data_IF_088572482598
#
_entry.id   IF_088572482598
#
_cell.length_a   1.000
_cell.length_b   1.000
_cell.length_c   1.000
_cell.angle_alpha   90.00
_cell.angle_beta   90.00
_cell.angle_gamma   90.00
#
_symmetry.space_group_name_H-M   'P 1'
#
loop_
_entity.id
_entity.type
_entity.pdbx_description
1 polymer ?
#
# COMPACT_ATOMS: atom_id res chain seq x y z
N UNK A 1 5.62 -18.07 -2.14
CA UNK A 1 5.80 -16.84 -1.44
C UNK A 1 4.99 -15.43 -1.72
N UNK A 2 4.16 -15.58 -2.87
CA UNK A 2 2.85 -14.46 -2.59
C UNK A 2 2.25 -14.70 -1.43
N UNK A 3 1.27 -16.15 -1.07
CA UNK A 3 0.82 -16.50 -0.23
C UNK A 3 1.16 -16.04 0.85
N UNK A 4 2.31 -16.19 1.21
CA UNK A 4 3.14 -15.52 2.50
C UNK A 4 3.25 -14.06 2.76
N UNK A 5 2.88 -13.37 1.37
CA UNK A 5 2.90 -11.82 1.59
C UNK A 5 1.42 -11.39 2.16
N UNK A 6 0.25 -12.10 1.48
CA UNK A 6 -0.50 -12.20 1.62
C UNK A 6 -1.36 -12.41 2.87
N UNK A 7 -0.82 -13.72 3.92
CA UNK A 7 -1.06 -13.55 4.91
C UNK A 7 -0.63 -12.45 5.97
N UNK A 8 0.68 -11.99 5.54
CA UNK A 8 1.57 -10.82 6.31
C UNK A 8 0.73 -9.69 6.23
N UNK A 9 -0.27 -9.35 5.16
CA UNK A 9 -1.36 -7.90 5.53
C UNK A 9 -1.90 -7.96 6.74
N UNK A 10 -2.28 -9.18 7.12
CA UNK A 10 -2.76 -9.16 8.65
C UNK A 10 -1.91 -9.08 10.02
N UNK A 11 -0.66 -8.71 9.83
CA UNK A 11 0.14 -8.43 11.10
C UNK A 11 0.19 -7.55 11.62
N UNK A 12 0.11 -7.75 12.98
CA UNK A 12 0.27 -6.55 13.91
C UNK A 12 1.37 -5.68 13.58
N UNK A 13 2.50 -5.70 13.48
CA UNK A 13 3.26 -5.21 12.64
C UNK A 13 3.38 -4.48 11.47
N UNK A 14 3.33 -2.84 12.12
CA UNK A 14 3.50 -2.05 10.80
C UNK A 14 4.12 -2.10 10.07
N UNK A 15 5.65 -2.28 9.91
CA UNK A 15 6.61 -2.36 9.20
C UNK A 15 6.44 -3.96 8.09
N UNK A 16 5.96 -4.99 8.91
CA UNK A 16 6.16 -6.21 8.08
C UNK A 16 4.76 -6.27 7.33
N UNK A 17 3.44 -5.32 7.54
CA UNK A 17 2.46 -4.88 6.86
C UNK A 17 2.92 -4.35 5.55
N UNK A 18 3.82 -3.23 5.90
CA UNK A 18 4.03 -2.44 4.97
C UNK A 18 5.29 -2.88 3.52
N UNK A 19 5.97 -3.89 4.20
CA UNK A 19 6.62 -4.67 3.37
C UNK A 19 5.74 -5.76 2.73
N UNK A 20 5.58 -6.49 3.44
CA UNK A 20 4.08 -7.46 2.93
C UNK A 20 3.88 -6.56 1.53
N UNK A 21 3.32 -5.58 1.39
CA UNK A 21 2.19 -4.78 0.56
C UNK A 21 3.82 -4.42 -0.66
N UNK A 22 4.68 -4.13 -0.19
CA UNK A 22 5.76 -3.88 -1.20
C UNK A 22 6.40 -4.57 -1.88
N UNK A 23 6.73 -6.15 -1.06
CA UNK A 23 6.51 -7.26 -1.67
C UNK A 23 5.31 -7.58 -2.64
N UNK A 24 4.11 -7.75 -2.54
CA UNK A 24 3.36 -7.80 -3.69
C UNK A 24 3.33 -7.14 -4.88
N UNK A 25 3.75 -6.19 -4.40
CA UNK A 25 4.11 -4.49 -5.32
C UNK A 25 5.30 -4.68 -6.51
N UNK A 26 6.80 -5.50 -6.03
CA UNK A 26 7.54 -6.12 -6.74
C UNK A 26 7.54 -7.36 -7.33
N UNK A 27 6.60 -7.96 -7.09
CA UNK A 27 6.20 -9.40 -7.85
C UNK A 27 4.94 -9.06 -8.46
N UNK A 28 4.45 -8.15 -9.29
CA UNK A 28 3.67 -7.26 -9.83
C UNK A 28 2.12 -7.80 -9.62
N UNK A 29 2.12 -8.80 -8.35
CA UNK A 29 0.86 -9.46 -7.95
C UNK A 29 -0.28 -8.44 -8.08
N UNK A 30 -1.06 -8.25 -9.53
CA UNK A 30 -2.31 -7.49 -9.81
C UNK A 30 -3.50 -7.83 -8.34
N UNK A 31 -4.00 -9.33 -8.29
CA UNK A 31 -5.09 -9.63 -7.96
C UNK A 31 -5.39 -9.58 -5.99
N UNK A 32 -4.80 -8.73 -5.69
CA UNK A 32 -4.09 -8.66 -4.22
C UNK A 32 -4.98 -7.18 -4.10
N UNK A 33 -5.12 -6.24 -4.98
CA UNK A 33 -5.54 -4.98 -4.70
C UNK A 33 -6.68 -4.81 -3.81
N UNK A 34 -8.11 -5.73 -3.78
CA UNK A 34 -8.71 -5.22 -2.96
C UNK A 34 -8.68 -5.34 -1.53
N UNK A 35 -7.53 -6.53 -0.92
CA UNK A 35 -7.03 -6.54 0.11
C UNK A 35 -5.79 -5.36 0.74
N UNK A 36 -5.36 -4.70 -0.40
CA UNK A 36 -4.13 -3.85 -0.42
C UNK A 36 -5.28 -2.98 0.11
N UNK A 37 -6.13 -2.43 -0.61
CA UNK A 37 -6.59 -0.91 -0.49
C UNK A 37 -7.29 -0.79 1.03
N UNK A 38 -7.97 -2.25 1.67
CA UNK A 38 -8.18 -2.27 3.37
C UNK A 38 -7.56 -1.18 4.00
N UNK A 39 -5.80 -1.30 3.69
CA UNK A 39 -5.06 -0.49 4.36
C UNK A 39 -4.69 0.99 4.06
N UNK A 40 -4.74 1.29 2.99
CA UNK A 40 -5.14 2.80 2.84
C UNK A 40 -5.54 3.76 3.83
N UNK A 41 -5.91 3.71 4.69
CA UNK A 41 -6.40 4.31 6.07
C UNK A 41 -5.48 4.29 7.35
N UNK A 42 -4.82 3.20 7.48
CA UNK A 42 -3.93 2.38 8.40
C UNK A 42 -3.01 3.15 9.23
N UNK A 43 -3.04 3.52 10.06
CA UNK A 43 -2.34 4.28 11.30
C UNK A 43 -0.86 4.46 10.91
N UNK A 44 -0.25 3.77 10.63
CA UNK A 44 0.89 3.50 10.19
C UNK A 44 1.22 4.17 8.94
N UNK A 45 1.84 5.60 9.12
CA UNK A 45 2.22 6.02 7.34
C UNK A 45 3.34 5.50 6.68
N UNK A 46 3.94 4.34 6.98
CA UNK A 46 4.79 3.98 6.37
C UNK A 46 3.90 2.62 5.16
N UNK A 47 2.78 1.92 6.06
CA UNK A 47 1.46 1.37 5.15
C UNK A 47 1.14 2.04 4.35
N UNK A 48 0.44 3.14 4.44
CA UNK A 48 -0.32 4.14 4.18
C UNK A 48 0.46 4.22 2.19
N UNK A 49 1.85 4.47 3.06
CA UNK A 49 2.75 5.03 1.77
C UNK A 49 2.73 3.38 0.61
N UNK A 50 3.03 2.41 1.17
CA UNK A 50 3.40 1.40 0.43
C UNK A 50 2.08 0.93 -0.12
N UNK A 51 1.09 1.45 0.51
CA UNK A 51 -0.62 1.13 -0.52
C UNK A 51 -0.81 2.07 -1.92
N UNK A 52 0.13 3.23 -1.52
CA UNK A 52 -0.36 4.47 -2.39
C UNK A 52 1.20 3.89 -3.65
N UNK A 53 2.08 3.58 -3.49
CA UNK A 53 3.21 3.13 -4.54
C UNK A 53 2.70 1.80 -5.21
N UNK A 54 2.24 0.84 -4.55
CA UNK A 54 1.18 -0.44 -5.10
C UNK A 54 0.05 0.08 -6.35
N UNK A 55 -1.02 0.87 -5.82
CA UNK A 55 -1.65 0.89 -6.67
C UNK A 55 -1.47 1.86 -7.49
N UNK A 56 -0.69 2.89 -7.13
CA UNK A 56 0.04 3.69 -8.17
C UNK A 56 0.76 2.79 -10.04
N UNK A 57 1.80 2.04 -9.07
CA UNK A 57 2.59 1.25 -10.22
C UNK A 57 1.22 -0.12 -10.79
N UNK A 58 0.63 -0.17 -10.09
CA UNK A 58 -0.39 -1.81 -10.66
C UNK A 58 -1.53 -1.42 -11.06
N UNK A 59 -2.11 -0.29 -10.81
CA UNK A 59 -3.24 -0.17 -10.98
C UNK A 59 -3.89 1.56 -10.72
N UNK A 60 -2.99 2.24 -12.11
CA UNK A 60 -2.78 3.40 -12.31
C UNK A 60 -4.13 4.36 -12.52
N UNK A 61 -5.10 3.82 -12.75
CA UNK A 61 -6.82 4.27 -13.12
C UNK A 61 -7.30 4.55 -11.40
N UNK A 62 -6.88 3.49 -10.47
CA UNK A 62 -7.51 3.22 -9.61
C UNK A 62 -6.91 4.05 -8.50
N UNK A 63 -5.49 4.30 -8.64
CA UNK A 63 -3.96 4.92 -7.72
C UNK A 63 -4.56 6.58 -7.99
N UNK A 64 -4.97 7.34 -9.12
CA UNK A 64 -5.05 8.49 -9.37
C UNK A 64 -5.76 9.53 -8.20
N UNK A 65 -6.67 8.81 -8.06
CA UNK A 65 -7.56 9.63 -6.81
C UNK A 65 -7.23 9.44 -5.32
N UNK A 66 -6.77 8.36 -5.41
CA UNK A 66 -5.95 8.29 -4.05
C UNK A 66 -4.93 8.88 -3.57
N UNK A 67 -3.73 8.96 -4.97
CA UNK A 67 -2.80 9.75 -4.95
C UNK A 67 -3.06 11.23 -4.99
N UNK A 68 -3.74 12.14 -5.40
CA UNK A 68 -4.54 13.31 -5.13
C UNK A 68 -4.75 13.39 -3.64
N UNK A 69 -5.95 12.71 -2.69
CA UNK A 69 -6.22 12.57 -1.42
C UNK A 69 -4.99 12.62 -0.66
N UNK A 70 -3.79 11.79 -0.74
CA UNK A 70 -2.56 12.03 -0.01
C UNK A 70 -2.03 12.71 0.18
N UNK A 71 -1.98 13.88 -0.91
CA UNK A 71 -1.47 15.47 -1.22
C UNK A 71 -1.66 15.80 0.02
N UNK A 72 -2.85 15.78 0.91
CA UNK A 72 -3.89 16.13 1.93
C UNK A 72 -2.91 15.16 2.98
N UNK A 73 -2.64 13.99 3.21
CA UNK A 73 -2.18 13.54 4.88
C UNK A 73 -1.57 14.16 4.75
N UNK A 74 -2.00 13.60 6.79
CA UNK A 74 -1.01 14.63 7.64
C UNK A 74 0.31 14.44 7.34
N UNK A 75 0.83 13.60 7.07
CA UNK A 75 2.27 12.67 6.98
C UNK A 75 3.04 12.96 6.15
N UNK A 76 4.37 13.83 6.07
CA UNK A 76 4.86 13.66 4.89
C UNK A 76 5.21 12.57 4.10
N UNK A 77 5.56 11.37 4.53
CA UNK A 77 6.19 10.23 4.17
C UNK A 77 4.58 9.89 2.97
N UNK A 78 3.64 9.92 3.77
CA UNK A 78 2.56 9.68 2.45
C UNK A 78 2.28 10.84 0.99
N UNK A 79 2.12 12.14 1.79
CA UNK A 79 2.41 13.20 0.94
C UNK A 79 3.49 12.94 -0.28
N UNK A 80 4.63 12.22 0.26
CA UNK A 80 5.59 12.01 -0.96
C UNK A 80 5.65 10.78 -1.33
N UNK A 81 4.62 9.94 -1.25
CA UNK A 81 4.89 8.51 -1.75
C UNK A 81 3.85 8.51 -3.16
N UNK A 82 4.51 8.13 -4.04
CA UNK A 82 4.21 8.30 -5.65
C UNK A 82 5.11 7.25 -5.96
#
# INVERSE_FOLDING_TARGET
MRDLLLDYLEDDRSMVVAEAVDGLCRLDEKNAVDRVLVLKEHPSPYVRGSVLRYIARLHPERGFPLLIAALQDSDFIVQRSR
#
